data_IF_619716913978
#
_entry.id   IF_619716913978
#
_cell.length_a   1.000
_cell.length_b   1.000
_cell.length_c   1.000
_cell.angle_alpha   90.00
_cell.angle_beta   90.00
_cell.angle_gamma   90.00
#
_symmetry.space_group_name_H-M   'P 1'
#
loop_
_entity.id
_entity.type
_entity.pdbx_description
1 polymer ?
#
# COMPACT_ATOMS: atom_id res chain seq x y z
N UNK A 1 -25.71 -7.51 29.02
CA UNK A 1 -24.89 -5.94 28.98
C UNK A 1 -23.82 -6.09 27.90
N UNK A 2 -23.21 -7.18 28.49
CA UNK A 2 -21.53 -6.68 27.73
C UNK A 2 -21.62 -7.93 26.32
N UNK A 3 -22.57 -8.42 25.69
CA UNK A 3 -22.92 -9.24 24.19
C UNK A 3 -22.41 -8.27 22.94
N UNK A 4 -23.79 -6.95 23.41
CA UNK A 4 -23.65 -5.89 22.61
C UNK A 4 -22.94 -5.26 22.64
N UNK A 5 -21.97 -5.02 23.45
CA UNK A 5 -20.78 -3.76 23.42
C UNK A 5 -19.83 -5.09 22.45
N UNK A 6 -19.24 -6.57 22.66
CA UNK A 6 -18.65 -7.00 22.31
C UNK A 6 -18.52 -6.79 20.54
N UNK A 7 -20.04 -7.02 19.92
CA UNK A 7 -20.62 -6.97 19.02
C UNK A 7 -20.29 -5.60 17.75
N UNK A 8 -20.55 -4.35 18.53
CA UNK A 8 -20.05 -3.35 18.40
C UNK A 8 -18.81 -2.70 18.20
N UNK A 9 -17.79 -3.05 19.04
CA UNK A 9 -17.00 -2.73 18.75
C UNK A 9 -15.87 -3.93 17.71
N UNK A 10 -16.57 -4.92 17.21
CA UNK A 10 -15.69 -5.77 16.57
C UNK A 10 -16.51 -5.46 15.16
N UNK A 11 -17.44 -4.92 14.98
CA UNK A 11 -18.17 -3.74 14.08
C UNK A 11 -17.09 -2.74 13.47
N UNK A 12 -17.05 -2.06 14.44
CA UNK A 12 -16.20 -0.36 14.35
C UNK A 12 -15.15 -1.15 14.11
N UNK A 13 -14.24 -2.03 14.23
CA UNK A 13 -12.80 -2.22 14.24
C UNK A 13 -12.44 -3.03 12.29
N UNK A 14 -13.85 -3.46 12.08
CA UNK A 14 -13.96 -4.02 10.92
C UNK A 14 -14.41 -2.92 9.81
N UNK A 15 -15.18 -1.83 10.02
CA UNK A 15 -15.21 -0.71 9.20
C UNK A 15 -13.86 -0.19 9.27
N UNK A 16 -13.28 0.38 10.22
CA UNK A 16 -11.72 0.52 9.82
C UNK A 16 -10.91 0.26 9.19
N UNK A 17 -10.72 -0.99 9.76
CA UNK A 17 -10.03 -2.30 8.21
C UNK A 17 -10.04 -1.91 6.62
N UNK A 18 -11.97 -1.53 6.50
CA UNK A 18 -11.89 -1.52 5.56
C UNK A 18 -11.49 0.03 5.01
N UNK A 19 -12.51 0.32 5.42
CA UNK A 19 -11.52 2.39 4.89
C UNK A 19 -10.30 2.27 4.99
N UNK A 20 -9.36 1.76 5.76
CA UNK A 20 -8.02 1.76 5.62
C UNK A 20 -7.51 0.94 4.16
N UNK A 21 -8.16 -0.37 3.64
CA UNK A 21 -7.64 -0.83 2.75
C UNK A 21 -8.23 -0.15 1.47
N UNK A 22 -9.10 0.68 1.34
CA UNK A 22 -9.71 1.58 0.45
C UNK A 22 -8.91 2.86 0.37
N UNK A 23 -8.67 3.65 1.38
CA UNK A 23 -7.71 4.51 1.47
C UNK A 23 -6.29 3.62 0.88
N UNK A 24 -5.92 2.86 0.98
CA UNK A 24 -4.35 1.94 0.58
C UNK A 24 -4.74 2.00 -1.34
N UNK A 25 -5.67 1.15 -1.07
CA UNK A 25 -6.50 0.88 -2.92
C UNK A 25 -5.96 2.40 -3.33
N UNK A 26 -6.75 3.23 -2.93
CA UNK A 26 -6.60 4.71 -3.96
C UNK A 26 -5.77 4.93 -4.03
N UNK A 27 -4.17 5.21 -2.77
CA UNK A 27 -3.45 5.67 -3.06
C UNK A 27 -2.54 4.66 -4.06
N UNK A 28 -2.69 4.18 -4.41
CA UNK A 28 -1.77 3.03 -5.08
C UNK A 28 -2.13 3.01 -6.26
N UNK A 29 -3.41 3.65 -6.91
CA UNK A 29 -4.28 3.32 -8.26
C UNK A 29 -2.99 4.56 -9.33
N UNK A 30 -3.20 3.83 -10.63
CA UNK A 30 -1.67 4.65 -11.07
C UNK A 30 -2.14 5.69 -11.94
N UNK A 31 -3.42 6.33 -11.63
CA UNK A 31 -3.83 7.25 -12.65
C UNK A 31 -3.81 8.66 -12.16
N UNK A 32 -2.98 9.02 -11.13
CA UNK A 32 -2.74 10.44 -10.30
C UNK A 32 -1.79 10.42 -9.65
N UNK A 33 -1.41 11.52 -8.57
CA UNK A 33 -0.26 11.79 -7.63
C UNK A 33 -1.09 11.00 -6.61
N UNK A 34 -0.74 10.74 -5.50
CA UNK A 34 -0.97 10.41 -3.88
C UNK A 34 -0.06 10.92 -3.17
N UNK A 35 -0.33 11.60 -2.17
CA UNK A 35 0.56 12.15 -0.87
C UNK A 35 -0.19 10.96 0.36
N UNK A 36 0.54 10.50 1.12
CA UNK A 36 0.64 9.24 1.99
C UNK A 36 1.19 9.33 2.96
N UNK A 37 0.02 10.10 3.99
CA UNK A 37 0.69 10.19 5.41
C UNK A 37 -0.15 9.36 6.44
N UNK A 38 0.75 8.20 7.40
CA UNK A 38 0.52 7.25 8.36
C UNK A 38 1.40 6.35 8.94
N UNK A 39 1.20 6.12 10.04
CA UNK A 39 2.40 5.77 11.27
C UNK A 39 2.89 4.67 10.65
N UNK A 40 3.96 4.21 11.51
CA UNK A 40 4.59 2.64 11.42
C UNK A 40 3.78 1.65 11.64
N UNK A 41 4.11 1.07 10.58
CA UNK A 41 3.14 -0.06 10.16
C UNK A 41 2.31 -0.17 9.69
N UNK A 42 1.81 0.62 9.06
CA UNK A 42 0.26 0.85 8.56
C UNK A 42 0.25 0.37 6.99
N UNK A 43 1.73 -0.09 6.62
CA UNK A 43 2.08 -0.65 4.88
C UNK A 43 2.22 -0.16 4.31
N UNK A 44 2.90 1.44 4.63
CA UNK A 44 3.37 2.58 2.94
C UNK A 44 3.59 2.13 2.38
N UNK A 45 4.95 1.27 2.49
CA UNK A 45 6.15 0.68 1.90
C UNK A 45 5.32 -0.55 0.58
N UNK A 46 4.10 -1.25 1.69
CA UNK A 46 3.63 -2.03 0.19
C UNK A 46 2.68 -0.97 -0.48
N UNK A 47 1.95 0.11 -0.36
CA UNK A 47 1.33 0.77 -1.01
C UNK A 47 1.96 1.52 -2.37
N UNK A 48 3.33 1.78 -1.74
CA UNK A 48 3.89 2.25 -2.88
C UNK A 48 4.66 1.21 -4.25
N UNK A 49 5.18 0.03 -3.34
CA UNK A 49 5.12 -1.16 -4.33
C UNK A 49 3.61 -2.03 -4.90
N UNK A 50 2.68 -1.51 -4.54
CA UNK A 50 1.71 -2.08 -5.01
C UNK A 50 1.33 -0.87 -6.04
N UNK A 51 1.53 0.60 -5.95
CA UNK A 51 1.66 1.33 -6.90
C UNK A 51 2.33 1.17 -8.07
N UNK A 52 4.08 0.66 -7.82
CA UNK A 52 4.72 0.33 -8.76
C UNK A 52 3.90 -0.46 -9.94
N UNK A 53 4.14 -1.70 -9.30
CA UNK A 53 3.29 -3.14 -10.02
C UNK A 53 1.89 -2.74 -10.84
N UNK A 54 1.11 -1.53 -9.98
CA UNK A 54 -0.06 -1.23 -10.95
C UNK A 54 0.28 -0.28 -12.17
N UNK A 55 1.33 0.51 -11.75
CA UNK A 55 1.63 1.37 -13.26
C UNK A 55 2.31 0.73 -13.90
N UNK A 56 3.29 -0.91 -13.98
CA UNK A 56 3.47 -1.86 -14.90
C UNK A 56 2.42 -2.89 -15.18
N UNK A 57 1.44 -2.95 -14.65
CA UNK A 57 0.43 -3.67 -15.53
C UNK A 57 -0.41 -2.67 -16.04
N UNK A 58 -0.33 -1.40 -15.71
CA UNK A 58 -0.89 -0.46 -17.01
C UNK A 58 -0.17 -0.07 -18.16
N UNK A 59 0.69 -0.89 -18.25
CA UNK A 59 1.56 -0.57 -19.50
C UNK A 59 2.55 0.90 -19.61
N UNK A 60 2.48 0.88 -18.23
CA UNK A 60 3.94 1.82 -17.75
C UNK A 60 5.29 1.09 -18.34
N UNK A 61 6.31 1.75 -19.07
CA UNK A 61 7.44 1.38 -19.35
C UNK A 61 8.62 1.22 -18.08
N UNK A 62 9.34 0.17 -17.55
CA UNK A 62 10.10 0.55 -16.45
C UNK A 62 10.80 1.78 -15.92
N UNK A 63 11.49 1.70 -17.25
CA UNK A 63 12.41 2.72 -17.05
C UNK A 63 11.85 4.34 -17.19
N UNK A 64 10.87 4.24 -17.38
CA UNK A 64 9.82 5.75 -16.68
C UNK A 64 9.30 6.13 -15.14
N UNK A 65 9.85 4.76 -14.20
CA UNK A 65 9.53 4.68 -13.07
C UNK A 65 10.81 4.63 -12.27
N UNK A 66 11.07 5.96 -11.68
CA UNK A 66 12.00 6.31 -10.30
C UNK A 66 11.50 6.02 -8.91
N UNK A 67 11.94 5.57 -8.37
CA UNK A 67 11.16 5.23 -6.85
C UNK A 67 12.89 5.70 -6.12
N UNK A 68 12.32 6.86 -5.27
CA UNK A 68 13.36 7.26 -4.45
C UNK A 68 13.24 6.46 -2.72
N UNK A 69 13.93 6.56 -2.32
CA UNK A 69 14.18 6.03 -0.64
C UNK A 69 15.49 6.72 0.13
N UNK A 70 15.55 6.90 1.24
CA UNK A 70 16.74 7.68 2.55
C UNK A 70 18.02 6.84 2.11
N UNK A 71 17.45 5.36 2.23
CA UNK A 71 18.33 4.03 2.54
C UNK A 71 18.92 3.70 1.29
N UNK A 72 20.39 2.91 1.03
CA UNK A 72 20.25 1.88 -0.09
C UNK A 72 19.65 0.21 0.39
N UNK A 73 19.72 0.19 2.08
CA UNK A 73 19.12 -0.71 1.93
C UNK A 73 17.08 -1.11 1.84
N UNK A 74 16.67 0.31 2.42
CA UNK A 74 15.44 0.32 1.47
C UNK A 74 14.95 0.34 0.04
N UNK A 75 16.02 0.62 -0.46
CA UNK A 75 15.46 0.95 -2.00
C UNK A 75 15.95 -0.89 -2.57
N UNK A 76 17.18 -1.59 -2.06
CA UNK A 76 17.06 -3.20 -1.93
C UNK A 76 16.36 -3.55 -2.18
N UNK A 77 15.68 -3.62 -0.68
CA UNK A 77 14.49 -4.19 -0.18
C UNK A 77 12.98 -3.50 -1.14
N UNK A 78 12.78 -2.84 -1.28
CA UNK A 78 11.93 -2.20 -2.21
C UNK A 78 11.61 -2.58 -4.00
N UNK A 79 12.74 -3.17 -4.23
CA UNK A 79 13.24 -3.86 -5.60
C UNK A 79 12.83 -5.57 -5.59
N UNK A 80 13.51 -5.83 -4.15
CA UNK A 80 13.36 -7.61 -3.73
C UNK A 80 11.82 -7.61 -3.40
N UNK A 81 11.07 -6.84 -3.42
CA UNK A 81 10.00 -7.34 -2.44
C UNK A 81 8.76 -6.71 -4.17
N UNK A 82 9.13 -5.84 -5.08
CA UNK A 82 8.86 -5.72 -6.23
C UNK A 82 8.64 -6.94 -7.22
N UNK A 83 9.46 -7.89 -7.43
CA UNK A 83 10.03 -8.51 -7.89
C UNK A 83 9.45 -9.87 -7.72
N UNK A 84 9.29 -9.99 -6.39
CA UNK A 84 8.78 -11.23 -5.87
C UNK A 84 6.85 -10.93 -6.23
N UNK A 85 6.41 -9.56 -6.41
CA UNK A 85 5.01 -9.24 -6.83
C UNK A 85 4.94 -9.72 -8.10
N UNK A 86 5.58 -9.45 -9.06
CA UNK A 86 5.98 -9.74 -10.78
C UNK A 86 6.15 -10.76 -10.85
N UNK A 87 5.83 -11.73 -10.41
CA UNK A 87 6.27 -13.17 -10.03
C UNK A 87 7.82 -13.45 -10.95
N UNK A 88 8.60 -12.83 -10.57
CA UNK A 88 10.18 -13.03 -10.64
C UNK A 88 10.55 -14.47 -10.14
#
# INVERSE_FOLDING_TARGET
MTEAQGAAMTEARNAAVERASLQQRRAAAPHGSAWVSANAGSGKTRVLIDRVARLLWAGARPERILCLTYTKAAAAEMTTRLSAQLGG
#
